data_IF_584991935242
#
_entry.id   IF_584991935242
#
_cell.length_a   1.000
_cell.length_b   1.000
_cell.length_c   1.000
_cell.angle_alpha   90.00
_cell.angle_beta   90.00
_cell.angle_gamma   90.00
#
_symmetry.space_group_name_H-M   'P 1'
#
loop_
_entity.id
_entity.type
_entity.pdbx_description
1 polymer ?
#
# COMPACT_ATOMS: atom_id res chain seq x y z
N UNK A 1 0.12 -2.55 -18.80
CA UNK A 1 0.65 -3.97 -19.52
C UNK A 1 0.71 -4.86 -18.21
N UNK A 2 0.43 -5.73 -17.80
CA UNK A 2 0.71 -6.84 -16.57
C UNK A 2 1.59 -7.92 -17.56
N UNK A 3 2.76 -7.95 -16.84
CA UNK A 3 4.01 -8.67 -17.21
C UNK A 3 4.32 -10.19 -16.43
N UNK A 4 3.48 -11.55 -16.70
CA UNK A 4 4.08 -12.51 -15.75
C UNK A 4 5.81 -12.22 -15.18
N UNK A 5 5.74 -12.70 -13.80
CA UNK A 5 7.15 -12.56 -13.46
C UNK A 5 7.41 -14.03 -13.43
N UNK A 6 6.48 -14.88 -13.62
CA UNK A 6 7.17 -16.51 -13.73
C UNK A 6 7.42 -16.88 -14.78
N UNK A 7 7.60 -15.71 -16.32
CA UNK A 7 8.52 -16.22 -17.38
C UNK A 7 7.69 -17.34 -18.19
N UNK A 8 7.95 -17.89 -19.20
CA UNK A 8 7.64 -19.27 -20.07
C UNK A 8 7.42 -20.44 -19.71
N UNK A 9 7.84 -20.89 -18.46
CA UNK A 9 8.19 -21.84 -17.95
C UNK A 9 6.96 -22.13 -16.53
N UNK A 10 6.26 -23.47 -16.86
CA UNK A 10 5.79 -23.59 -16.41
C UNK A 10 6.19 -24.38 -14.43
N UNK A 11 7.01 -23.68 -13.68
CA UNK A 11 7.51 -23.92 -12.84
C UNK A 11 6.37 -23.80 -11.09
N UNK A 12 7.35 -23.93 -10.32
CA UNK A 12 6.64 -23.32 -9.21
C UNK A 12 6.37 -21.81 -9.12
N UNK A 13 6.05 -21.57 -8.23
CA UNK A 13 5.20 -20.33 -8.07
C UNK A 13 6.50 -19.14 -7.12
N UNK A 14 6.60 -17.54 -7.45
CA UNK A 14 7.42 -17.17 -7.51
C UNK A 14 7.72 -17.24 -5.95
N UNK A 15 8.98 -16.65 -5.03
CA UNK A 15 8.83 -17.19 -3.40
C UNK A 15 8.66 -15.80 -3.34
N UNK A 16 8.70 -15.45 -1.71
CA UNK A 16 8.36 -14.09 -0.99
C UNK A 16 9.86 -13.52 -1.25
N UNK A 17 11.13 -14.38 -1.26
CA UNK A 17 11.89 -13.08 -1.27
C UNK A 17 12.03 -12.83 -3.18
N UNK A 18 11.35 -13.53 -4.02
CA UNK A 18 11.84 -13.06 -4.99
C UNK A 18 10.58 -12.00 -5.67
N UNK A 19 9.36 -12.04 -4.75
CA UNK A 19 8.70 -10.83 -4.65
C UNK A 19 9.24 -9.81 -4.07
N UNK A 20 10.37 -9.68 -2.93
CA UNK A 20 10.60 -8.64 -2.51
C UNK A 20 11.95 -7.92 -3.80
N UNK A 21 12.94 -9.09 -4.17
CA UNK A 21 13.70 -8.44 -5.72
C UNK A 21 13.18 -7.82 -6.59
N UNK A 22 11.81 -8.09 -7.05
CA UNK A 22 11.48 -7.50 -7.83
C UNK A 22 10.36 -5.72 -7.48
N UNK A 23 9.94 -5.94 -6.18
CA UNK A 23 9.79 -4.96 -5.28
C UNK A 23 11.15 -3.88 -5.42
N UNK A 24 11.95 -3.96 -4.85
CA UNK A 24 13.51 -3.75 -4.90
C UNK A 24 13.75 -3.14 -6.07
N UNK A 25 13.71 -3.49 -7.26
CA UNK A 25 14.13 -3.19 -8.33
C UNK A 25 12.99 -2.13 -9.02
N UNK A 26 12.06 -2.00 -8.78
CA UNK A 26 11.35 -1.21 -9.33
C UNK A 26 11.35 0.11 -8.44
N UNK A 27 11.44 0.15 -7.06
CA UNK A 27 12.11 0.68 -5.91
C UNK A 27 13.12 1.73 -6.33
N UNK A 28 14.16 0.90 -7.06
CA UNK A 28 15.27 1.53 -7.49
C UNK A 28 15.01 2.46 -8.87
N UNK A 29 14.45 1.69 -9.40
CA UNK A 29 14.09 2.10 -11.27
C UNK A 29 13.39 3.96 -10.72
N UNK A 30 12.52 3.64 -9.52
CA UNK A 30 11.39 4.70 -9.24
C UNK A 30 12.13 5.54 -8.83
N UNK A 31 13.34 5.36 -8.22
CA UNK A 31 14.36 6.46 -6.44
C UNK A 31 13.92 6.65 -5.74
N UNK A 32 13.01 5.41 -4.96
CA UNK A 32 12.33 5.27 -3.84
C UNK A 32 13.42 4.95 -2.99
N UNK A 33 13.71 5.61 -1.79
CA UNK A 33 14.71 4.90 -0.74
C UNK A 33 14.09 5.12 0.04
N UNK A 34 13.33 4.23 0.72
CA UNK A 34 12.70 3.85 2.30
C UNK A 34 13.45 2.90 3.07
N UNK A 35 14.44 2.80 3.94
CA UNK A 35 14.65 2.05 4.72
C UNK A 35 13.61 0.48 5.40
N UNK A 36 13.41 -0.83 4.72
CA UNK A 36 12.42 -1.63 4.65
C UNK A 36 11.11 -1.45 4.14
N UNK A 37 11.34 -1.26 2.79
CA UNK A 37 10.59 -0.61 1.89
C UNK A 37 9.36 -2.64 1.78
N UNK A 38 8.40 -2.89 1.74
CA UNK A 38 7.86 -4.24 1.30
C UNK A 38 6.61 -4.15 1.00
N UNK A 39 6.04 -5.17 0.41
CA UNK A 39 4.89 -5.61 0.14
C UNK A 39 3.51 -4.72 0.89
N UNK A 40 3.54 -5.16 1.99
CA UNK A 40 3.02 -4.57 3.29
C UNK A 40 2.55 -3.50 2.98
N UNK A 41 3.71 -2.48 2.76
CA UNK A 41 3.46 -0.94 2.70
C UNK A 41 3.23 -0.57 1.55
N UNK A 42 3.63 -1.14 0.53
CA UNK A 42 2.72 -0.56 -0.47
C UNK A 42 1.39 -0.81 -0.78
N UNK A 43 0.91 -1.83 -0.41
CA UNK A 43 -0.70 -2.49 0.24
C UNK A 43 -1.19 -1.57 1.11
N UNK A 44 -0.41 -0.79 2.10
CA UNK A 44 -1.07 0.32 2.88
C UNK A 44 -1.14 1.49 1.94
N UNK A 45 -0.13 1.89 1.12
CA UNK A 45 0.26 3.42 0.11
C UNK A 45 -0.88 3.00 -0.91
N UNK A 46 -1.31 2.01 -1.28
CA UNK A 46 -1.96 1.83 -2.23
C UNK A 46 -3.41 2.14 -1.62
N UNK A 47 -3.93 1.52 -0.51
CA UNK A 47 -4.90 2.09 0.30
C UNK A 47 -5.40 2.96 0.14
N UNK A 48 -4.49 4.03 1.11
CA UNK A 48 -4.33 5.39 1.40
C UNK A 48 -4.71 6.17 0.39
N UNK A 49 -3.51 6.13 -0.37
CA UNK A 49 -3.47 6.74 -1.75
C UNK A 49 -5.16 6.67 -2.82
N UNK A 50 -5.95 5.22 -2.75
CA UNK A 50 -7.21 5.51 -3.45
C UNK A 50 -8.31 6.13 -2.71
N UNK A 51 -8.16 6.09 -1.42
CA UNK A 51 -9.59 6.71 -0.22
C UNK A 51 -9.17 8.45 -0.17
N UNK A 52 -8.05 8.65 -0.30
CA UNK A 52 -6.96 10.35 -0.67
C UNK A 52 -7.67 10.56 -1.42
N UNK A 53 -8.02 9.83 -3.10
CA UNK A 53 -7.92 10.56 -4.29
C UNK A 53 -9.50 9.78 -4.48
N UNK A 54 -10.27 10.18 -3.57
CA UNK A 54 -11.74 9.99 -3.48
C UNK A 54 -12.58 8.48 -3.61
N UNK A 55 -11.94 7.48 -4.03
CA UNK A 55 -12.32 5.84 -4.09
C UNK A 55 -13.42 6.00 -2.72
N UNK A 56 -14.66 5.36 -3.38
CA UNK A 56 -15.63 5.16 -2.45
C UNK A 56 -15.03 3.41 -1.67
N UNK A 57 -15.24 3.68 -0.15
CA UNK A 57 -14.67 2.83 0.67
C UNK A 57 -15.01 1.46 0.98
N UNK A 58 -16.32 1.12 0.35
CA UNK A 58 -16.74 -0.03 0.61
C UNK A 58 -15.88 -0.79 -0.74
N UNK A 59 -15.71 -0.04 -2.19
CA UNK A 59 -14.96 -0.47 -2.83
C UNK A 59 -13.06 -0.44 -2.53
N UNK A 60 -13.10 -0.07 -1.88
CA UNK A 60 -11.65 -0.47 -1.58
C UNK A 60 -11.62 -1.87 -0.33
N UNK A 61 -12.67 -1.71 0.25
CA UNK A 61 -12.48 -2.79 1.12
C UNK A 61 -12.44 -4.28 0.16
N UNK A 62 -13.44 -4.27 -0.94
CA UNK A 62 -13.57 -5.39 -1.37
C UNK A 62 -12.09 -5.75 -2.14
N UNK A 63 -11.53 -4.72 -3.12
CA UNK A 63 -10.40 -4.75 -3.67
C UNK A 63 -9.05 -5.44 -2.29
N UNK A 64 -9.29 -4.33 -1.36
CA UNK A 64 -7.88 -5.37 -0.37
C UNK A 64 -8.61 -6.96 0.25
N UNK A 65 -10.08 -7.37 0.15
CA UNK A 65 -10.57 -8.30 0.85
C UNK A 65 -10.54 -8.16 1.94
N UNK A 66 -11.08 -7.09 3.07
CA UNK A 66 -10.82 -6.93 4.16
C UNK A 66 -12.33 -7.45 4.45
N UNK A 67 -12.27 -8.75 5.32
CA UNK A 67 -13.91 -8.47 6.27
C UNK A 67 -14.43 -7.58 6.95
N UNK A 68 -14.23 -6.94 7.44
CA UNK A 68 -14.66 -5.62 8.31
C UNK A 68 -13.90 -4.24 7.45
N UNK A 69 -15.07 -3.67 7.58
CA UNK A 69 -15.09 -2.31 6.94
C UNK A 69 -14.49 -1.09 7.72
N UNK A 70 -13.98 -1.46 9.15
CA UNK A 70 -13.50 -0.45 10.45
C UNK A 70 -11.78 -1.22 9.86
N UNK A 71 -11.37 -2.51 9.54
CA UNK A 71 -10.01 -2.44 8.90
C UNK A 71 -9.18 -1.67 7.40
N UNK A 72 -10.80 -1.42 7.02
CA UNK A 72 -9.94 -0.17 5.59
C UNK A 72 -9.95 1.15 6.08
N UNK A 73 -10.91 1.20 7.43
CA UNK A 73 -10.69 3.20 7.81
C UNK A 73 -9.71 3.18 8.47
N UNK A 74 -8.82 2.46 8.81
CA UNK A 74 -7.59 2.89 9.15
C UNK A 74 -6.65 3.32 8.39
N UNK A 75 -6.97 3.22 6.96
CA UNK A 75 -6.03 3.74 6.15
C UNK A 75 -7.01 4.82 5.52
N UNK A 76 -8.53 5.54 5.70
CA UNK A 76 -8.96 6.37 5.45
C UNK A 76 -8.52 7.86 6.43
N UNK A 77 -7.70 8.36 5.78
CA UNK A 77 -7.47 9.94 6.58
C UNK A 77 -8.36 11.50 5.70
N UNK A 78 -9.14 10.90 5.35
CA UNK A 78 -10.29 11.76 5.20
C UNK A 78 -10.60 12.74 6.29
N UNK A 79 -10.57 14.01 6.12
CA UNK A 79 -11.38 14.81 7.68
C UNK A 79 -10.39 14.79 9.15
N UNK A 80 -9.20 14.10 8.85
CA UNK A 80 -8.28 13.40 9.78
C UNK A 80 -6.75 14.36 9.45
N UNK A 81 -6.91 15.89 9.56
CA UNK A 81 -6.07 16.78 9.23
C UNK A 81 -4.92 16.90 10.22
N UNK A 82 -3.76 16.72 10.33
CA UNK A 82 -3.10 16.90 11.51
C UNK A 82 -3.35 18.32 12.43
N UNK A 83 -3.72 19.31 11.55
CA UNK A 83 -3.92 20.39 12.56
C UNK A 83 -4.95 20.66 13.12
N UNK A 84 -5.84 19.52 13.05
CA UNK A 84 -7.19 19.22 13.82
C UNK A 84 -7.01 18.48 15.09
N UNK A 85 -6.14 17.98 15.38
CA UNK A 85 -5.46 17.31 16.74
C UNK A 85 -5.15 17.86 17.37
N UNK A 86 -5.27 17.58 18.43
CA UNK A 86 -4.72 18.42 19.96
C UNK A 86 -3.79 18.36 20.20
N UNK A 87 -3.33 17.72 20.04
CA UNK A 87 -1.36 17.28 20.12
C UNK A 87 -1.03 18.10 19.17
N UNK A 88 -1.18 18.57 17.86
CA UNK A 88 -0.26 19.57 17.27
C UNK A 88 -0.26 20.59 17.39
N UNK A 89 -1.05 21.12 18.34
CA UNK A 89 -0.49 22.80 18.66
C UNK A 89 0.29 22.71 19.99
N UNK A 90 0.34 21.36 20.88
CA UNK A 90 1.43 21.61 21.89
C UNK A 90 2.64 21.98 21.39
N UNK A 91 3.08 23.43 21.89
CA UNK A 91 4.73 23.49 21.82
C UNK A 91 5.49 22.98 23.46
N UNK A 92 6.56 22.27 23.32
CA UNK A 92 7.31 21.99 24.21
C UNK A 92 8.26 22.83 24.68
#
# INVERSE_FOLDING_TARGET
>A
MFRSLRGRTSGTGITANGVYGVVNEWAAAAQIHVAGLGVHGLRATAATNALEHDAYIAKVQIWLGHANISTTRLYDRRGQRPEDSPTFKVKY
#
